data_IF_039721503368
#
_entry.id   IF_039721503368
#
_cell.length_a   1.000
_cell.length_b   1.000
_cell.length_c   1.000
_cell.angle_alpha   90.00
_cell.angle_beta   90.00
_cell.angle_gamma   90.00
#
_symmetry.space_group_name_H-M   'P 1'
#
loop_
_entity.id
_entity.type
_entity.pdbx_description
1 polymer ?
#
# COMPACT_ATOMS: atom_id res chain seq x y z
N UNK A 1 18.57 0.40 22.87
CA UNK A 1 17.69 -0.23 23.88
C UNK A 1 17.20 1.10 24.47
N UNK A 2 15.69 1.54 24.48
CA UNK A 2 15.03 2.89 25.16
C UNK A 2 15.63 2.60 26.58
N UNK A 3 16.84 3.24 27.58
CA UNK A 3 17.47 2.97 28.57
C UNK A 3 16.46 3.60 29.98
N UNK A 4 15.60 4.55 29.56
CA UNK A 4 14.58 4.91 30.41
C UNK A 4 13.19 4.73 30.07
N UNK A 5 12.45 3.62 30.64
CA UNK A 5 10.91 3.45 30.88
C UNK A 5 10.51 3.41 32.58
N UNK A 6 9.46 3.96 32.33
CA UNK A 6 8.54 4.63 33.34
C UNK A 6 7.96 3.25 34.00
N UNK A 7 7.91 2.67 35.26
CA UNK A 7 7.26 1.58 35.23
C UNK A 7 5.80 1.38 34.54
N UNK A 8 4.74 1.92 34.55
CA UNK A 8 3.82 2.16 33.81
C UNK A 8 4.00 2.23 32.53
N UNK A 9 4.72 2.05 31.86
CA UNK A 9 5.16 1.83 30.13
C UNK A 9 5.16 0.43 29.94
N UNK A 10 5.92 -0.48 31.01
CA UNK A 10 5.67 -1.98 31.26
C UNK A 10 4.48 -2.53 31.31
N UNK A 11 3.02 -2.21 31.20
CA UNK A 11 1.92 -1.85 31.74
C UNK A 11 1.29 -2.31 29.96
N UNK A 12 1.77 -1.90 29.28
CA UNK A 12 1.52 -1.63 27.96
C UNK A 12 2.52 -2.36 26.64
N UNK A 13 2.33 -2.28 25.89
CA UNK A 13 2.41 -3.06 24.85
C UNK A 13 3.88 -2.48 24.22
N UNK A 14 5.30 -2.98 24.48
CA UNK A 14 6.20 -2.79 23.59
C UNK A 14 6.16 -2.15 22.98
N UNK A 15 5.72 -3.05 21.59
CA UNK A 15 5.61 -3.25 20.62
C UNK A 15 5.39 -1.72 19.69
N UNK A 16 4.36 -1.19 20.10
CA UNK A 16 3.80 0.06 19.52
C UNK A 16 5.27 1.45 19.85
N UNK A 17 6.58 1.20 20.44
CA UNK A 17 7.28 1.84 20.83
C UNK A 17 8.88 1.57 19.79
N UNK A 18 8.51 -0.26 19.95
CA UNK A 18 9.56 -0.40 18.80
C UNK A 18 9.16 -0.12 17.30
N UNK A 19 7.92 -0.34 16.80
CA UNK A 19 7.25 0.44 15.67
C UNK A 19 7.73 2.10 15.57
N UNK A 20 7.89 2.51 16.54
CA UNK A 20 8.33 3.92 16.30
C UNK A 20 9.43 4.09 15.95
N UNK A 21 10.13 3.69 16.84
CA UNK A 21 12.23 3.18 16.92
C UNK A 21 12.31 3.04 15.30
N UNK A 22 11.38 1.81 14.81
CA UNK A 22 11.98 1.26 13.42
C UNK A 22 11.41 2.34 12.36
N UNK A 23 10.47 3.04 12.23
CA UNK A 23 9.73 4.01 11.74
C UNK A 23 11.11 5.01 11.48
N UNK A 24 11.71 5.87 12.64
CA UNK A 24 12.37 6.78 13.04
C UNK A 24 13.56 6.09 11.99
N UNK A 25 14.35 5.03 12.27
CA UNK A 25 15.57 4.06 11.69
C UNK A 25 15.36 4.68 10.13
N UNK A 26 14.05 3.85 9.78
CA UNK A 26 13.79 3.73 8.10
C UNK A 26 13.77 5.33 7.57
N UNK A 27 13.22 6.37 8.31
CA UNK A 27 13.02 7.86 7.73
C UNK A 27 14.22 8.28 7.94
N UNK A 28 15.42 8.36 8.84
CA UNK A 28 16.71 8.72 8.47
C UNK A 28 17.60 7.97 7.44
N UNK A 29 17.59 6.45 7.12
CA UNK A 29 18.12 5.97 6.34
C UNK A 29 17.58 6.39 4.78
N UNK A 30 16.19 7.13 4.64
CA UNK A 30 15.74 7.44 3.73
C UNK A 30 16.38 9.01 3.34
N UNK A 31 16.89 9.34 4.46
CA UNK A 31 17.50 11.07 4.47
C UNK A 31 18.53 11.07 3.51
N UNK A 32 19.58 9.93 4.39
CA UNK A 32 20.80 9.49 3.53
C UNK A 32 20.96 9.11 2.10
N UNK A 33 19.72 8.56 1.74
CA UNK A 33 19.72 7.78 0.74
C UNK A 33 19.77 8.94 -0.84
N UNK A 34 20.97 8.55 -1.28
CA UNK A 34 21.23 9.84 -2.86
C UNK A 34 20.51 9.57 -3.96
N UNK A 35 19.43 8.56 -4.21
CA UNK A 35 18.15 7.98 -4.70
C UNK A 35 17.13 9.05 -4.00
N UNK A 36 16.73 9.47 -3.30
CA UNK A 36 16.03 10.40 -2.81
C UNK A 36 16.36 11.60 -2.54
N UNK A 37 16.38 12.44 -3.73
CA UNK A 37 17.17 13.72 -3.38
C UNK A 37 16.13 14.66 -2.92
N UNK A 38 14.62 14.35 -2.69
CA UNK A 38 13.75 15.02 -1.92
C UNK A 38 13.65 14.93 -0.40
N UNK A 39 14.18 13.92 0.12
CA UNK A 39 14.02 13.30 1.25
C UNK A 39 14.71 14.41 2.42
N UNK A 40 13.72 14.92 3.33
CA UNK A 40 14.18 16.00 4.36
C UNK A 40 14.51 15.28 5.81
N UNK A 41 14.92 16.05 6.63
CA UNK A 41 15.22 15.24 7.92
C UNK A 41 14.02 15.67 9.01
N UNK A 42 14.03 14.33 9.39
CA UNK A 42 13.05 13.75 10.24
C UNK A 42 12.99 14.74 11.03
N UNK A 43 11.87 15.31 11.58
CA UNK A 43 11.20 16.05 12.52
C UNK A 43 10.12 15.59 13.66
N UNK A 44 10.84 16.08 14.69
CA UNK A 44 9.69 15.47 15.76
C UNK A 44 8.11 16.26 15.81
N UNK A 45 7.00 15.74 15.79
CA UNK A 45 6.10 16.69 15.73
C UNK A 45 5.81 17.36 16.69
N UNK A 46 5.16 18.62 16.26
CA UNK A 46 4.98 19.56 17.69
C UNK A 46 3.15 19.07 18.73
N UNK A 47 3.63 19.45 19.94
CA UNK A 47 3.01 19.08 20.83
C UNK A 47 1.44 19.38 20.94
N UNK A 48 1.42 20.24 19.83
CA UNK A 48 0.15 21.62 19.42
C UNK A 48 -0.82 20.79 19.06
N UNK A 49 -0.57 19.41 17.93
CA UNK A 49 -1.28 18.88 16.99
C UNK A 49 -1.68 17.94 18.32
N UNK A 50 -3.04 18.13 18.07
CA UNK A 50 -4.11 17.19 18.83
C UNK A 50 -3.97 15.40 18.42
N UNK A 51 -3.79 15.55 17.27
CA UNK A 51 -4.28 14.47 16.63
C UNK A 51 -3.29 13.32 17.50
N UNK A 52 -4.05 12.33 18.07
CA UNK A 52 -3.79 11.21 18.43
C UNK A 52 -3.77 10.14 17.87
N UNK A 53 -2.43 9.65 17.48
CA UNK A 53 -2.92 8.35 16.55
C UNK A 53 -1.21 7.39 16.50
N UNK A 54 -1.48 5.78 16.68
CA UNK A 54 -0.47 4.91 17.01
C UNK A 54 -0.46 3.82 16.10
N UNK A 55 0.83 3.30 16.00
CA UNK A 55 1.01 2.22 14.43
C UNK A 55 1.46 0.99 15.02
N UNK A 56 0.95 -0.40 15.15
CA UNK A 56 1.58 -1.88 15.43
C UNK A 56 1.27 -2.57 13.80
N UNK A 57 2.32 -3.07 14.18
CA UNK A 57 2.57 -4.29 13.30
C UNK A 57 1.63 -5.72 13.42
N UNK A 58 1.42 -5.97 14.49
CA UNK A 58 0.66 -7.19 14.83
C UNK A 58 -0.60 -7.17 14.91
N UNK A 59 -1.62 -6.26 14.78
CA UNK A 59 -3.06 -6.20 14.28
C UNK A 59 -3.17 -7.34 13.68
N UNK A 60 -4.10 -7.81 13.89
CA UNK A 60 -5.36 -9.07 13.19
C UNK A 60 -6.64 -8.72 13.21
N UNK A 61 -7.25 -9.43 12.00
CA UNK A 61 -8.50 -9.42 11.37
C UNK A 61 -8.66 -10.13 11.21
N UNK A 62 -10.19 -10.81 11.91
CA UNK A 62 -10.67 -12.22 12.11
C UNK A 62 -12.32 -11.94 11.86
N UNK A 63 -12.34 -12.00 10.15
CA UNK A 63 -13.87 -11.09 9.66
C UNK A 63 -14.27 -9.59 9.71
N UNK A 64 -14.84 -9.56 10.41
CA UNK A 64 -15.33 -7.92 10.85
C UNK A 64 -14.67 -7.48 12.05
N UNK A 65 -13.83 -8.03 12.68
CA UNK A 65 -13.31 -7.68 14.16
C UNK A 65 -11.75 -7.37 13.78
N UNK A 66 -11.56 -6.63 14.17
CA UNK A 66 -9.88 -5.67 14.72
C UNK A 66 -9.34 -6.39 15.88
N UNK A 67 -8.56 -7.30 16.10
CA UNK A 67 -7.54 -7.62 17.26
C UNK A 67 -6.08 -6.95 17.38
N UNK A 68 -5.87 -5.57 18.40
CA UNK A 68 -5.05 -5.30 18.66
C UNK A 68 -3.88 -5.91 19.48
N UNK A 69 -2.77 -5.34 20.06
CA UNK A 69 -1.59 -5.92 20.88
C UNK A 69 -2.62 -5.88 22.04
N UNK A 70 -2.43 -6.98 23.04
CA UNK A 70 -2.67 -7.08 23.72
C UNK A 70 -1.93 -6.42 25.21
N UNK A 71 -2.52 -5.17 25.77
CA UNK A 71 -1.34 -5.04 27.33
C UNK A 71 -1.87 -6.08 28.23
N UNK A 72 -0.57 -5.98 29.28
CA UNK A 72 -0.43 -6.95 30.38
C UNK A 72 -1.66 -6.55 31.32
N UNK A 73 -2.13 -5.04 31.65
CA UNK A 73 -3.19 -5.16 32.36
C UNK A 73 -4.29 -4.40 32.11
N UNK A 74 -4.81 -4.86 30.77
CA UNK A 74 -5.88 -4.76 30.37
C UNK A 74 -6.39 -5.69 29.37
N UNK A 75 -7.34 -6.91 29.29
CA UNK A 75 -7.77 -7.86 28.23
C UNK A 75 -9.17 -6.95 27.78
N UNK A 76 -8.90 -6.45 26.82
CA UNK A 76 -10.20 -5.71 25.61
C UNK A 76 -10.27 -6.62 24.69
N UNK A 77 -11.55 -6.87 24.31
CA UNK A 77 -11.37 -8.33 22.81
C UNK A 77 -11.69 -7.58 21.60
N UNK A 78 -12.23 -8.15 20.87
CA UNK A 78 -12.10 -8.28 19.62
C UNK A 78 -12.71 -6.88 19.17
N UNK A 79 -12.21 -5.88 18.63
CA UNK A 79 -12.89 -4.53 17.96
C UNK A 79 -14.03 -4.52 16.65
N UNK A 80 -15.06 -4.09 16.91
CA UNK A 80 -15.97 -4.62 15.75
C UNK A 80 -15.74 -3.35 14.77
N UNK A 81 -15.31 -3.92 13.34
CA UNK A 81 -15.12 -2.47 12.29
C UNK A 81 -16.29 -2.45 11.75
N UNK A 82 -16.66 -1.16 11.07
CA UNK A 82 -17.70 -1.28 10.20
C UNK A 82 -18.08 -1.80 9.42
N UNK A 83 -16.98 -2.05 8.55
CA UNK A 83 -16.65 -3.04 7.06
C UNK A 83 -16.07 -4.68 7.21
N UNK A 84 -15.94 -5.54 6.60
CA UNK A 84 -15.03 -6.55 7.13
C UNK A 84 -13.54 -6.20 6.25
N UNK A 85 -12.53 -6.42 6.38
CA UNK A 85 -11.36 -5.99 5.38
C UNK A 85 -11.79 -6.68 3.93
N UNK A 86 -11.61 -5.72 2.63
CA UNK A 86 -11.76 -6.10 1.47
C UNK A 86 -11.11 -6.66 0.86
N UNK A 87 -9.78 -6.84 1.16
CA UNK A 87 -8.26 -7.69 0.97
C UNK A 87 -8.01 -8.74 1.64
N UNK A 88 -7.83 -9.83 0.83
CA UNK A 88 -7.14 -11.22 0.84
C UNK A 88 -5.34 -10.80 0.70
N UNK A 89 -5.25 -11.05 1.91
CA UNK A 89 -3.96 -10.71 1.86
C UNK A 89 -3.06 -10.49 3.38
N UNK A 90 -1.50 -10.03 3.76
CA UNK A 90 -0.84 -10.38 4.32
C UNK A 90 -0.79 -8.70 5.24
N UNK A 91 -1.63 -8.71 6.50
CA UNK A 91 -1.71 -7.48 7.00
C UNK A 91 0.04 -7.20 7.37
N UNK A 92 0.93 -5.97 7.17
CA UNK A 92 1.70 -5.78 7.13
C UNK A 92 1.95 -4.79 8.95
N UNK A 93 0.99 -3.71 8.93
CA UNK A 93 0.95 -2.45 9.63
C UNK A 93 -0.52 -2.39 10.14
N UNK A 94 -1.05 -1.75 11.08
CA UNK A 94 -2.05 -1.21 11.50
C UNK A 94 -2.13 0.35 12.14
N UNK A 95 -3.06 1.20 11.22
CA UNK A 95 -2.48 2.65 11.91
C UNK A 95 -3.54 3.16 12.80
N UNK A 96 -4.12 3.45 14.17
CA UNK A 96 -5.06 3.77 14.49
C UNK A 96 -5.11 5.65 14.78
N UNK A 97 -5.89 6.26 14.56
CA UNK A 97 -6.34 7.38 14.30
C UNK A 97 -7.47 7.90 15.24
N UNK A 98 -7.42 9.00 15.96
CA UNK A 98 -8.81 9.78 16.52
C UNK A 98 -8.56 10.67 15.84
N UNK A 99 -10.41 10.58 15.17
CA UNK A 99 -10.88 12.09 14.51
C UNK A 99 -12.21 12.49 14.91
N UNK A 100 -12.00 13.52 16.09
CA UNK A 100 -13.36 13.84 17.05
C UNK A 100 -13.36 12.20 17.97
N UNK A 101 -15.05 12.26 17.69
CA UNK A 101 -14.76 10.96 18.86
C UNK A 101 -14.94 9.84 18.41
N UNK A 102 -14.24 9.31 16.90
CA UNK A 102 -14.10 8.29 16.45
C UNK A 102 -12.97 7.95 16.10
N UNK A 103 -12.38 6.65 16.38
CA UNK A 103 -11.27 6.13 16.11
C UNK A 103 -11.40 5.16 14.79
N UNK A 104 -10.53 5.76 13.82
CA UNK A 104 -10.48 4.84 12.20
C UNK A 104 -9.44 4.13 12.52
N UNK A 105 -9.13 2.91 11.42
CA UNK A 105 -8.37 1.84 11.25
C UNK A 105 -7.33 1.82 10.58
N UNK A 106 -6.54 2.61 10.03
CA UNK A 106 -6.15 2.23 8.43
C UNK A 106 -5.25 0.97 8.74
N UNK A 107 -5.36 -0.17 7.79
CA UNK A 107 -4.40 -1.38 7.75
C UNK A 107 -4.01 -1.26 6.00
N UNK A 108 -2.65 -1.45 6.19
CA UNK A 108 -1.81 -1.79 5.53
C UNK A 108 -1.93 -2.95 4.96
N UNK A 109 -2.22 -3.76 3.60
CA UNK A 109 -2.32 -4.90 3.57
C UNK A 109 -1.34 -5.02 2.30
N UNK A 110 -0.46 -6.43 2.45
CA UNK A 110 -0.11 -6.82 1.32
C UNK A 110 -0.82 -7.66 0.63
N UNK A 111 -1.13 -7.61 -0.77
CA UNK A 111 -2.17 -8.82 -1.54
C UNK A 111 -0.95 -8.76 -2.57
N UNK A 112 -0.94 -10.36 -2.83
CA UNK A 112 -0.41 -11.19 -3.84
C UNK A 112 -1.21 -10.69 -5.63
N UNK A 113 0.05 -10.74 -6.26
CA UNK A 113 0.19 -10.17 -7.60
C UNK A 113 -1.34 -10.95 -8.50
N UNK A 114 -2.00 -11.90 -8.15
CA UNK A 114 -3.08 -12.31 -8.73
C UNK A 114 -4.13 -11.40 -8.42
N UNK A 115 -4.43 -10.77 -7.77
CA UNK A 115 -5.35 -9.37 -7.99
C UNK A 115 -5.34 -8.71 -8.55
N UNK A 116 -4.06 -8.55 -9.63
CA UNK A 116 -3.47 -7.20 -10.29
C UNK A 116 -3.85 -6.90 -11.71
N UNK A 117 -4.57 -6.91 -11.84
CA UNK A 117 -5.19 -6.67 -13.48
C UNK A 117 -4.15 -5.91 -14.29
N UNK A 118 -3.65 -5.77 -15.12
CA UNK A 118 -2.47 -4.92 -15.73
C UNK A 118 -3.28 -4.01 -16.66
N UNK A 119 -4.28 -3.13 -16.20
CA UNK A 119 -4.89 -2.79 -17.60
C UNK A 119 -3.84 -1.53 -18.31
N UNK A 120 -3.10 -1.27 -17.78
CA UNK A 120 -2.47 -0.36 -18.70
C UNK A 120 -1.30 -0.82 -19.45
N UNK A 121 -0.93 -1.91 -19.25
CA UNK A 121 0.03 -3.06 -20.13
C UNK A 121 -0.66 -3.60 -20.99
N UNK A 122 -1.77 -4.16 -20.75
CA UNK A 122 -2.62 -5.30 -21.10
C UNK A 122 -3.13 -4.15 -22.84
N UNK A 123 -3.20 -4.23 -24.01
CA UNK A 123 -3.63 -4.27 -25.11
C UNK A 123 -4.77 -4.27 -24.91
N UNK A 124 -5.96 -3.69 -25.27
CA UNK A 124 -7.57 -3.72 -25.72
C UNK A 124 -7.71 -4.56 -26.60
N UNK A 125 -7.15 -4.62 -27.56
CA UNK A 125 -7.46 -5.04 -29.14
C UNK A 125 -7.00 -6.74 -29.39
N UNK A 126 -5.98 -6.89 -28.73
CA UNK A 126 -5.18 -8.28 -29.27
C UNK A 126 -4.64 -9.06 -27.59
N UNK A 127 -4.98 -8.13 -26.01
CA UNK A 127 -5.34 -8.62 -25.02
C UNK A 127 -3.64 -9.28 -24.68
N UNK A 128 -2.63 -9.04 -25.55
CA UNK A 128 -1.10 -8.76 -25.33
C UNK A 128 -0.70 -8.14 -24.18
N UNK A 129 0.11 -8.53 -22.84
CA UNK A 129 0.48 -7.85 -21.85
C UNK A 129 2.36 -7.36 -21.99
N UNK A 130 2.42 -5.69 -21.96
CA UNK A 130 3.74 -5.21 -22.33
C UNK A 130 4.44 -5.92 -20.93
N UNK A 131 5.38 -7.01 -20.72
CA UNK A 131 6.18 -7.03 -19.90
C UNK A 131 7.52 -6.25 -20.05
N UNK A 132 8.31 -6.40 -18.81
CA UNK A 132 10.02 -6.24 -18.76
C UNK A 132 10.79 -6.32 -19.69
N UNK A 133 10.78 -7.53 -20.23
CA UNK A 133 11.54 -8.50 -21.57
C UNK A 133 10.65 -8.34 -22.56
N UNK A 134 9.43 -7.43 -23.11
CA UNK A 134 9.04 -7.90 -24.26
C UNK A 134 9.41 -6.83 -25.32
N UNK A 135 9.39 -6.57 -26.92
CA UNK A 135 9.56 -5.81 -27.72
C UNK A 135 9.05 -4.91 -27.13
N UNK A 136 9.41 -3.19 -26.80
CA UNK A 136 9.10 -2.45 -26.83
C UNK A 136 8.74 -2.34 -25.06
N UNK A 137 9.06 -3.01 -24.17
CA UNK A 137 9.12 -3.27 -22.85
C UNK A 137 7.62 -2.39 -22.08
N UNK A 138 7.42 -2.33 -20.92
CA UNK A 138 6.54 -1.82 -20.00
C UNK A 138 6.12 -0.15 -20.34
N UNK A 139 5.39 -0.32 -20.19
CA UNK A 139 4.37 1.81 -20.62
C UNK A 139 4.54 1.77 -19.08
N UNK A 140 5.17 2.70 -18.81
CA UNK A 140 5.74 3.66 -17.68
C UNK A 140 5.30 5.15 -18.06
N UNK A 141 5.74 6.38 -16.74
CA UNK A 141 5.31 7.26 -17.16
C UNK A 141 6.12 8.05 -17.74
N UNK A 142 7.11 7.41 -18.74
CA UNK A 142 8.66 8.12 -19.29
C UNK A 142 7.87 7.91 -20.87
N UNK A 143 6.61 6.55 -20.67
CA UNK A 143 6.03 5.79 -21.96
C UNK A 143 6.64 4.74 -22.01
N UNK A 144 7.21 4.21 -22.99
CA UNK A 144 7.74 3.08 -23.92
C UNK A 144 9.15 3.00 -24.25
N UNK A 145 10.04 1.85 -24.15
CA UNK A 145 11.05 1.92 -24.29
C UNK A 145 11.83 2.36 -25.89
N UNK A 146 10.76 2.07 -27.14
CA UNK A 146 10.91 2.64 -28.26
C UNK A 146 10.71 4.06 -28.47
N UNK A 147 8.79 4.00 -27.80
CA UNK A 147 8.72 5.66 -28.47
C UNK A 147 8.64 7.37 -27.40
N UNK A 148 8.82 5.96 -26.54
CA UNK A 148 8.80 7.50 -25.20
C UNK A 148 7.80 7.87 -25.02
N UNK A 149 6.83 7.76 -25.46
CA UNK A 149 5.05 8.60 -25.32
C UNK A 149 4.56 7.95 -24.28
N UNK A 150 4.46 8.80 -23.33
CA UNK A 150 3.04 8.50 -22.08
C UNK A 150 1.84 8.61 -22.36
N UNK A 151 1.21 9.22 -23.07
CA UNK A 151 -0.18 9.40 -23.57
C UNK A 151 -0.38 8.58 -24.77
N UNK A 152 0.46 8.03 -25.62
CA UNK A 152 0.23 6.88 -26.72
C UNK A 152 0.73 5.52 -26.12
N UNK A 153 -0.45 4.62 -26.29
CA UNK A 153 -0.20 3.49 -26.15
C UNK A 153 0.15 3.22 -27.35
N UNK A 154 1.38 2.01 -27.49
CA UNK A 154 1.74 1.07 -29.01
C UNK A 154 1.95 -0.32 -28.78
N UNK A 155 0.98 -0.82 -29.13
CA UNK A 155 0.99 -2.22 -29.20
C UNK A 155 1.74 -3.02 -30.30
N UNK A 156 3.09 -3.00 -29.86
CA UNK A 156 3.97 -4.78 -30.37
C UNK A 156 3.74 -5.92 -31.27
N UNK A 157 2.42 -6.44 -30.71
CA UNK A 157 1.87 -7.82 -31.17
C UNK A 157 0.92 -7.33 -32.33
N UNK A 158 -0.12 -6.35 -32.09
CA UNK A 158 -1.23 -6.52 -33.94
C UNK A 158 -0.90 -4.91 -33.69
N UNK A 159 -0.03 -4.43 -33.42
CA UNK A 159 0.22 -3.00 -34.22
C UNK A 159 -0.77 -1.86 -33.37
N UNK A 160 -1.85 -1.86 -32.83
CA UNK A 160 -2.66 -1.43 -32.09
C UNK A 160 -2.07 0.02 -32.03
N UNK A 161 -2.43 1.52 -32.18
CA UNK A 161 -2.08 2.33 -32.05
C UNK A 161 -2.85 3.03 -31.41
N UNK A 162 -3.31 3.70 -29.65
CA UNK A 162 -4.30 4.24 -29.00
C UNK A 162 -3.82 5.17 -28.10
N UNK A 163 -4.69 5.90 -27.86
CA UNK A 163 -4.40 6.75 -26.19
C UNK A 163 -4.16 5.66 -25.22
N UNK A 164 -3.42 6.28 -24.70
CA UNK A 164 -3.39 5.18 -23.17
C UNK A 164 -4.30 5.30 -22.06
N UNK A 165 -4.87 6.12 -22.00
CA UNK A 165 -6.29 6.14 -21.15
C UNK A 165 -7.36 5.52 -21.73
N UNK A 166 -7.74 5.91 -22.83
CA UNK A 166 -8.70 5.19 -23.56
C UNK A 166 -8.46 3.30 -23.62
N UNK A 167 -7.26 2.87 -23.82
CA UNK A 167 -6.74 1.57 -23.74
C UNK A 167 -6.68 0.88 -22.82
N UNK A 168 -6.39 1.55 -21.48
CA UNK A 168 -6.77 1.60 -20.37
C UNK A 168 -7.97 1.14 -19.63
N UNK A 169 -9.01 2.03 -20.23
CA UNK A 169 -10.80 2.09 -19.63
C UNK A 169 -11.03 1.24 -20.72
N UNK A 170 -11.05 0.61 -21.59
CA UNK A 170 -11.85 -0.33 -22.23
C UNK A 170 -11.22 -1.97 -21.85
N UNK A 171 -10.01 -2.15 -21.35
CA UNK A 171 -9.61 -3.14 -20.52
C UNK A 171 -10.25 -3.47 -19.38
N UNK A 172 -10.61 -2.23 -18.58
CA UNK A 172 -11.09 -2.22 -17.20
C UNK A 172 -12.63 -2.65 -17.59
N UNK A 173 -13.22 -2.10 -18.40
CA UNK A 173 -14.66 -2.60 -19.32
C UNK A 173 -14.94 -3.89 -19.72
N UNK A 174 -13.78 -4.48 -20.16
CA UNK A 174 -13.32 -5.82 -20.68
C UNK A 174 -13.52 -6.91 -19.00
N UNK A 175 -12.54 -6.51 -18.28
CA UNK A 175 -12.48 -7.42 -16.79
C UNK A 175 -13.73 -6.82 -16.49
N UNK A 176 -14.43 -6.34 -15.64
CA UNK A 176 -15.82 -5.91 -15.03
C UNK A 176 -17.01 -6.50 -16.04
N UNK A 177 -16.92 -6.79 -17.19
CA UNK A 177 -17.54 -7.81 -18.21
C UNK A 177 -17.25 -9.43 -17.84
N UNK A 178 -16.36 -9.69 -16.86
CA UNK A 178 -15.88 -11.07 -16.96
C UNK A 178 -14.71 -11.83 -17.88
N UNK A 179 -14.63 -11.15 -18.91
CA UNK A 179 -13.90 -11.77 -20.07
C UNK A 179 -12.04 -11.42 -19.99
N UNK A 180 -12.13 -12.58 -18.93
CA UNK A 180 -10.97 -12.58 -18.26
C UNK A 180 -10.33 -13.37 -19.51
N UNK A 181 -8.95 -12.80 -20.36
CA UNK A 181 -8.11 -12.83 -20.79
C UNK A 181 -8.30 -14.71 -21.45
N UNK A 182 -8.32 -14.52 -22.64
CA UNK A 182 -8.03 -16.08 -23.78
C UNK A 182 -6.68 -16.70 -22.93
N UNK A 183 -6.81 -17.58 -22.69
CA UNK A 183 -5.79 -18.71 -22.12
C UNK A 183 -4.41 -18.44 -23.90
N UNK A 184 -3.46 -18.53 -23.32
CA UNK A 184 -2.54 -18.87 -24.24
C UNK A 184 -1.63 -19.24 -23.61
#
# INVERSE_FOLDING_TARGET
MVGEKEDWQYCYSARILQQVCFNLNCAWQSFFNPNMPHARKPKFKSKRSSRQSFTTDRAKVIGKYLKLDQPYQANYDKIRMTEPLRFTGIIKTTTITKRGDQYHASIAVEVPDNDFYPATQRCSSCGTIKTKDCYGGKQTLSGDLIHRQHQTYYCYNCGTVSDRDKNAVENLIQYAAGLSAVTV
#
